data_IF_358818787879
#
_entry.id   IF_358818787879
#
_cell.length_a   1.000
_cell.length_b   1.000
_cell.length_c   1.000
_cell.angle_alpha   90.00
_cell.angle_beta   90.00
_cell.angle_gamma   90.00
#
_symmetry.space_group_name_H-M   'P 1'
#
loop_
_entity.id
_entity.type
_entity.pdbx_description
1 polymer ?
#
# COMPACT_ATOMS: atom_id res chain seq x y z
N UNK A 1 -37.36 56.87 48.25
CA UNK A 1 -37.47 55.64 47.74
C UNK A 1 -37.08 55.84 45.81
N UNK A 2 -36.59 57.10 45.53
CA UNK A 2 -36.09 57.48 44.39
C UNK A 2 -34.17 57.29 44.39
N UNK A 3 -33.52 56.81 45.03
CA UNK A 3 -32.31 56.67 45.00
C UNK A 3 -31.96 55.22 44.15
N UNK A 4 -32.69 53.81 44.07
CA UNK A 4 -33.02 52.62 43.95
C UNK A 4 -32.73 52.32 42.45
N UNK A 5 -33.63 53.49 41.68
CA UNK A 5 -33.97 53.71 40.34
C UNK A 5 -32.64 53.95 39.31
N UNK A 6 -31.99 54.61 39.47
CA UNK A 6 -31.01 55.09 38.89
C UNK A 6 -29.66 54.13 38.68
N UNK A 7 -29.57 53.30 39.91
CA UNK A 7 -28.60 52.07 39.85
C UNK A 7 -28.45 51.05 38.72
N UNK A 8 -29.72 51.29 38.31
CA UNK A 8 -30.41 49.66 37.62
C UNK A 8 -30.41 49.58 35.84
N UNK A 9 -30.87 50.90 35.95
CA UNK A 9 -30.76 51.73 34.61
C UNK A 9 -29.53 52.02 33.88
N UNK A 10 -28.45 52.05 34.84
CA UNK A 10 -26.72 52.24 34.42
C UNK A 10 -26.10 50.88 34.06
N UNK A 11 -26.91 49.67 34.69
CA UNK A 11 -26.63 48.21 34.82
C UNK A 11 -26.90 47.53 33.31
N UNK A 12 -27.93 47.48 33.24
CA UNK A 12 -29.08 47.31 31.96
C UNK A 12 -28.15 47.88 30.46
N UNK A 13 -27.81 49.22 30.24
CA UNK A 13 -26.79 49.83 29.75
C UNK A 13 -25.35 49.59 29.59
N UNK A 14 -24.51 48.52 30.45
CA UNK A 14 -23.30 48.14 30.66
C UNK A 14 -23.51 46.54 30.04
N UNK A 15 -24.63 46.42 30.31
CA UNK A 15 -24.78 44.63 29.73
C UNK A 15 -25.01 45.16 28.37
N UNK A 16 -26.15 45.98 27.93
CA UNK A 16 -26.22 45.70 26.62
C UNK A 16 -25.27 46.42 25.70
N UNK A 17 -24.49 47.03 26.15
CA UNK A 17 -22.64 47.35 25.56
C UNK A 17 -21.87 46.68 25.57
N UNK A 18 -21.67 45.40 26.56
CA UNK A 18 -20.80 44.58 26.41
C UNK A 18 -20.80 43.37 25.46
N UNK A 19 -22.74 43.36 25.90
CA UNK A 19 -23.05 41.85 25.04
C UNK A 19 -22.81 42.61 22.80
N UNK A 20 -23.00 43.93 23.23
CA UNK A 20 -22.84 44.51 21.38
C UNK A 20 -21.24 44.17 21.15
N UNK A 21 -20.04 44.52 22.24
CA UNK A 21 -18.74 44.35 22.31
C UNK A 21 -18.63 43.03 21.89
N UNK A 22 -18.89 42.14 22.63
CA UNK A 22 -18.86 40.49 22.12
C UNK A 22 -19.09 39.77 20.45
N UNK A 23 -20.42 40.68 20.60
CA UNK A 23 -21.02 39.87 19.11
C UNK A 23 -20.34 40.19 18.35
N UNK A 24 -20.22 41.84 18.52
CA UNK A 24 -19.10 42.81 17.42
C UNK A 24 -17.80 41.89 17.33
N UNK A 25 -17.41 41.57 18.27
CA UNK A 25 -15.95 40.86 18.12
C UNK A 25 -16.02 39.53 17.85
N UNK A 26 -17.31 38.59 17.86
CA UNK A 26 -17.12 37.37 17.32
C UNK A 26 -17.28 37.42 15.34
N UNK A 27 -18.21 38.47 15.30
CA UNK A 27 -18.16 38.96 13.90
C UNK A 27 -17.05 39.28 13.34
N UNK A 28 -16.38 40.15 13.92
CA UNK A 28 -15.07 40.63 13.25
C UNK A 28 -13.95 39.04 13.21
N UNK A 29 -14.07 38.78 14.39
CA UNK A 29 -13.09 37.45 14.47
C UNK A 29 -13.28 36.63 13.12
N UNK A 30 -14.78 35.77 12.98
CA UNK A 30 -15.56 35.04 12.07
C UNK A 30 -14.48 35.90 10.83
N UNK A 31 -15.02 37.18 10.63
CA UNK A 31 -14.78 37.62 9.57
C UNK A 31 -13.13 37.70 9.23
N UNK A 32 -12.08 37.64 10.23
CA UNK A 32 -10.50 37.94 9.98
C UNK A 32 -10.25 36.19 9.66
N UNK A 33 -11.05 35.23 10.22
CA UNK A 33 -10.43 34.15 10.32
C UNK A 33 -10.86 33.65 8.80
N UNK A 34 -12.15 34.11 7.97
CA UNK A 34 -12.01 33.94 6.75
C UNK A 34 -10.96 34.81 5.82
N UNK A 35 -10.48 35.04 5.96
CA UNK A 35 -8.39 35.67 5.38
C UNK A 35 -8.09 34.90 5.54
N UNK A 36 -7.82 34.13 6.88
CA UNK A 36 -6.61 33.26 6.99
C UNK A 36 -7.27 31.72 7.29
N UNK A 37 -7.34 31.37 6.09
CA UNK A 37 -7.48 29.68 5.99
C UNK A 37 -6.60 28.47 6.72
N UNK A 38 -6.50 28.52 7.92
CA UNK A 38 -5.63 27.54 8.86
C UNK A 38 -6.90 26.57 9.60
N UNK A 39 -6.92 25.75 8.99
CA UNK A 39 -7.38 24.40 9.39
C UNK A 39 -6.79 24.02 10.38
N UNK A 40 -7.10 23.78 11.84
CA UNK A 40 -6.41 23.16 12.94
C UNK A 40 -7.42 22.02 12.73
N UNK A 41 -6.71 21.11 12.56
CA UNK A 41 -7.51 19.59 12.87
C UNK A 41 -7.79 19.30 14.39
N UNK A 42 -8.53 19.23 15.72
CA UNK A 42 -8.20 18.99 16.85
C UNK A 42 -8.92 17.57 17.35
N UNK A 43 -8.91 16.73 15.67
CA UNK A 43 -8.97 15.49 15.88
C UNK A 43 -8.00 14.85 16.68
N UNK A 44 -8.41 13.57 17.63
CA UNK A 44 -6.81 12.84 18.42
C UNK A 44 -6.15 12.44 17.25
N UNK A 45 -6.15 12.46 16.26
CA UNK A 45 -4.75 11.56 15.31
C UNK A 45 -5.07 12.34 14.04
N UNK A 46 -4.94 14.06 13.81
CA UNK A 46 -4.84 14.91 12.74
C UNK A 46 -5.47 14.03 11.47
N UNK A 47 -7.02 13.25 11.44
CA UNK A 47 -7.50 12.17 10.18
C UNK A 47 -7.61 13.24 8.88
N UNK A 48 -7.58 14.80 8.94
CA UNK A 48 -7.99 15.48 8.01
C UNK A 48 -7.03 16.46 7.87
N UNK A 49 -5.67 16.18 7.74
CA UNK A 49 -4.62 16.89 7.45
C UNK A 49 -3.39 16.13 6.49
N UNK A 50 -2.96 16.43 6.00
CA UNK A 50 -2.32 16.09 4.79
C UNK A 50 -0.80 16.08 5.33
N UNK A 51 -0.25 14.50 5.26
CA UNK A 51 0.80 14.29 5.65
C UNK A 51 2.70 15.41 5.40
N UNK A 52 3.36 15.82 5.74
CA UNK A 52 4.46 16.32 5.45
C UNK A 52 4.90 16.04 4.39
N UNK A 53 5.09 14.54 3.93
CA UNK A 53 5.46 14.43 2.71
C UNK A 53 4.52 14.46 1.55
N UNK A 54 3.60 14.70 1.94
CA UNK A 54 2.38 15.05 0.90
C UNK A 54 2.61 16.51 0.20
N UNK A 55 2.45 17.12 1.56
CA UNK A 55 2.35 18.59 1.07
C UNK A 55 3.35 19.17 0.70
N UNK A 56 4.96 18.59 0.43
CA UNK A 56 6.14 18.54 -0.06
C UNK A 56 6.15 18.54 -1.27
N UNK A 57 5.69 16.92 -1.93
CA UNK A 57 4.97 16.50 -3.03
C UNK A 57 4.36 17.51 -3.73
N UNK A 58 3.51 17.99 -3.17
CA UNK A 58 2.23 18.90 -3.82
C UNK A 58 2.83 20.13 -4.20
N UNK A 59 3.87 20.85 -2.99
CA UNK A 59 4.75 22.31 -3.17
C UNK A 59 5.70 22.15 -4.63
N UNK A 60 6.32 20.74 -5.09
CA UNK A 60 7.43 20.40 -5.38
C UNK A 60 6.88 20.43 -7.22
N UNK A 61 5.54 19.97 -7.35
CA UNK A 61 4.68 19.77 -8.63
C UNK A 61 5.00 21.11 -9.74
N UNK A 62 5.73 20.42 -11.00
CA UNK A 62 6.51 21.14 -12.06
C UNK A 62 5.23 21.18 -13.06
N UNK A 63 3.92 20.42 -13.43
CA UNK A 63 3.43 20.57 -14.20
C UNK A 63 1.86 19.96 -13.70
N UNK A 64 0.97 20.17 -14.49
CA UNK A 64 -0.23 19.97 -14.58
C UNK A 64 -0.72 18.75 -13.56
N UNK A 65 -1.82 18.24 -12.90
CA UNK A 65 -1.89 16.89 -12.31
C UNK A 65 -3.43 17.23 -12.47
N UNK A 66 -4.16 16.77 -13.67
CA UNK A 66 -5.85 16.65 -14.19
C UNK A 66 -6.47 15.31 -13.77
N UNK A 67 -6.96 15.44 -12.71
CA UNK A 67 -8.24 14.55 -12.16
C UNK A 67 -9.52 13.97 -12.34
N UNK A 68 -9.98 13.12 -13.57
CA UNK A 68 -11.70 13.05 -13.69
C UNK A 68 -11.63 12.19 -12.64
N UNK A 69 -12.35 12.52 -11.82
CA UNK A 69 -13.61 11.47 -11.27
C UNK A 69 -14.40 11.01 -11.47
N UNK A 70 -15.00 10.06 -11.39
CA UNK A 70 -15.99 9.24 -12.64
C UNK A 70 -17.27 8.92 -11.21
N UNK A 71 -17.45 9.39 -10.58
CA UNK A 71 -18.36 9.35 -9.18
C UNK A 71 -19.16 10.58 -8.68
N UNK A 72 -20.04 10.80 -9.73
CA UNK A 72 -20.89 11.90 -9.35
C UNK A 72 -22.22 11.21 -10.10
N UNK A 73 -23.56 12.12 -9.19
CA UNK A 73 -24.73 12.47 -9.00
C UNK A 73 -25.30 11.51 -8.10
N UNK A 74 -26.91 10.66 -8.09
CA UNK A 74 -27.33 10.52 -7.50
C UNK A 74 -26.94 9.11 -7.07
N UNK A 75 -26.67 8.55 -5.64
CA UNK A 75 -25.85 7.42 -4.94
C UNK A 75 -26.44 7.56 -3.68
N UNK A 76 -25.94 6.15 -2.85
CA UNK A 76 -26.60 5.80 -1.82
C UNK A 76 -25.82 6.76 -0.90
N UNK A 77 -25.92 7.06 0.46
CA UNK A 77 -25.07 7.69 1.13
C UNK A 77 -23.64 7.71 1.84
N UNK A 78 -23.26 6.12 1.45
CA UNK A 78 -21.99 5.50 1.72
C UNK A 78 -20.89 6.36 0.54
N UNK A 79 -21.43 6.17 -0.41
CA UNK A 79 -20.65 6.64 -2.26
C UNK A 79 -20.71 8.55 -1.83
N UNK A 80 -21.62 8.81 -1.59
CA UNK A 80 -22.21 10.37 -1.73
C UNK A 80 -20.72 10.78 -0.27
N UNK A 81 -20.60 10.29 0.59
CA UNK A 81 -19.24 10.55 1.70
C UNK A 81 -17.98 10.11 0.83
N UNK A 82 -17.92 8.98 -0.02
CA UNK A 82 -16.62 9.01 -0.73
C UNK A 82 -16.07 10.13 -1.40
N UNK A 83 -17.49 10.83 -2.48
CA UNK A 83 -17.35 11.31 -3.36
C UNK A 83 -17.10 13.21 -2.62
N UNK A 84 -17.51 13.36 -1.38
CA UNK A 84 -17.12 14.32 -0.63
C UNK A 84 -15.39 14.34 -0.26
N UNK A 85 -14.98 13.51 0.39
CA UNK A 85 -13.63 12.98 0.82
C UNK A 85 -12.79 12.89 -0.20
N UNK A 86 -13.06 12.66 -1.42
CA UNK A 86 -12.52 12.96 -2.69
C UNK A 86 -12.15 14.29 -3.00
N UNK A 87 -13.63 14.95 -2.98
CA UNK A 87 -13.43 16.45 -3.35
C UNK A 87 -12.79 17.25 -2.76
N UNK A 88 -12.50 17.17 -1.02
CA UNK A 88 -11.98 17.50 0.16
C UNK A 88 -10.61 17.70 -0.16
N UNK A 89 -10.40 16.01 -0.06
CA UNK A 89 -8.84 15.86 -0.68
C UNK A 89 -7.86 16.29 -1.64
N UNK A 90 -8.98 17.00 -2.91
CA UNK A 90 -8.44 17.14 -3.99
C UNK A 90 -8.34 19.16 -3.73
N UNK A 91 -9.40 19.65 -3.22
CA UNK A 91 -9.55 20.65 -2.59
C UNK A 91 -8.04 21.55 -2.02
N UNK A 92 -7.96 20.30 -1.07
CA UNK A 92 -6.50 20.69 -0.25
C UNK A 92 -5.41 20.61 -0.80
N UNK A 93 -5.35 19.62 -1.52
CA UNK A 93 -4.14 19.59 -2.39
C UNK A 93 -4.22 20.74 -3.93
N UNK A 94 -4.79 21.16 -4.00
CA UNK A 94 -5.40 22.19 -4.54
C UNK A 94 -4.99 23.98 -4.08
N UNK A 95 -4.54 23.64 -3.24
CA UNK A 95 -4.88 24.70 -1.62
C UNK A 95 -2.99 24.35 -1.60
N UNK A 96 -2.44 23.70 -2.12
CA UNK A 96 -0.91 23.58 -1.83
C UNK A 96 0.28 24.01 -2.94
N UNK A 97 -0.55 22.90 -3.72
CA UNK A 97 0.03 23.38 -5.22
C UNK A 97 -0.46 24.05 -7.00
N UNK A 98 -1.50 24.78 -5.67
CA UNK A 98 -2.34 26.24 -7.11
C UNK A 98 -2.90 25.25 -8.28
N UNK A 99 -2.55 26.20 -9.00
CA UNK A 99 -3.29 25.98 -10.12
C UNK A 99 -2.65 24.36 -11.12
N UNK A 100 -1.52 23.82 -10.43
CA UNK A 100 -1.41 22.75 -11.10
C UNK A 100 -2.08 21.48 -10.83
N UNK A 101 -3.03 21.73 -9.54
CA UNK A 101 -3.89 20.50 -9.57
C UNK A 101 -5.71 20.98 -9.82
N UNK A 102 -5.44 20.18 -10.94
CA UNK A 102 -7.11 20.34 -11.72
C UNK A 102 -8.33 19.28 -11.48
N UNK A 103 -9.14 19.46 -11.42
CA UNK A 103 -10.22 18.22 -11.10
C UNK A 103 -11.44 18.47 -11.83
N UNK A 104 -12.09 17.53 -12.05
CA UNK A 104 -13.42 17.27 -13.27
C UNK A 104 -14.75 16.43 -12.15
N UNK A 105 -15.43 16.07 -11.85
CA UNK A 105 -16.62 15.55 -11.50
C UNK A 105 -17.35 15.10 -12.90
N UNK A 106 -17.34 13.97 -13.03
CA UNK A 106 -18.14 13.15 -14.02
C UNK A 106 -19.35 12.32 -13.80
N UNK A 107 -20.55 11.94 -13.88
CA UNK A 107 -21.57 11.15 -14.10
C UNK A 107 -21.17 10.10 -15.30
N UNK A 108 -20.91 8.69 -15.25
CA UNK A 108 -20.92 8.17 -16.60
C UNK A 108 -22.28 7.77 -16.69
N UNK A 109 -23.14 7.45 -15.92
CA UNK A 109 -24.38 7.55 -16.24
C UNK A 109 -25.32 8.41 -17.19
N UNK A 110 -25.03 9.62 -16.82
CA UNK A 110 -25.91 10.89 -17.22
C UNK A 110 -26.33 10.83 -18.71
N UNK A 111 -25.25 10.11 -19.75
CA UNK A 111 -25.97 10.23 -21.20
C UNK A 111 -26.94 9.37 -21.37
N UNK A 112 -28.09 10.26 -21.90
CA UNK A 112 -29.53 9.58 -22.57
C UNK A 112 -29.02 8.27 -23.69
N UNK A 113 -27.95 8.04 -24.63
CA UNK A 113 -27.92 7.58 -25.01
C UNK A 113 -26.99 6.18 -24.79
N UNK A 114 -27.64 4.79 -24.54
CA UNK A 114 -27.24 3.83 -24.35
C UNK A 114 -26.06 3.15 -24.48
N UNK A 115 -26.20 3.52 -26.24
CA UNK A 115 -24.84 2.92 -26.39
C UNK A 115 -23.72 3.61 -26.31
N UNK A 116 -23.61 4.69 -26.36
CA UNK A 116 -22.17 5.57 -25.97
C UNK A 116 -21.95 4.76 -24.76
N UNK A 117 -22.91 5.19 -24.10
CA UNK A 117 -22.70 4.74 -22.18
C UNK A 117 -21.77 3.54 -22.02
N UNK A 118 -22.63 2.44 -22.25
CA UNK A 118 -22.05 1.26 -23.00
C UNK A 118 -20.68 1.27 -23.14
N UNK A 119 -20.28 1.99 -24.26
CA UNK A 119 -18.66 2.33 -25.02
C UNK A 119 -17.70 3.09 -23.97
N UNK A 120 -18.59 4.11 -23.17
CA UNK A 120 -17.83 5.08 -21.89
C UNK A 120 -17.78 4.07 -21.15
N UNK A 121 -18.34 3.05 -19.92
CA UNK A 121 -18.18 2.12 -19.31
C UNK A 121 -17.13 1.20 -19.66
N UNK A 122 -17.41 0.28 -21.20
CA UNK A 122 -15.69 0.16 -21.49
C UNK A 122 -14.25 0.26 -21.96
N UNK A 123 -14.46 1.76 -21.88
CA UNK A 123 -13.70 2.59 -22.10
C UNK A 123 -12.79 2.85 -20.53
N UNK A 124 -13.78 3.10 -19.65
CA UNK A 124 -13.04 2.69 -18.35
C UNK A 124 -12.74 1.92 -17.46
N UNK A 125 -13.48 0.66 -17.83
CA UNK A 125 -12.88 -0.34 -17.64
C UNK A 125 -11.72 -0.68 -18.26
N UNK A 126 -11.57 -1.07 -18.84
CA UNK A 126 -9.85 -1.25 -20.05
C UNK A 126 -8.97 -0.22 -19.92
N UNK A 127 -9.27 1.21 -19.00
CA UNK A 127 -8.12 2.32 -18.16
C UNK A 127 -8.18 1.57 -16.92
N UNK A 128 -8.18 0.45 -16.47
CA UNK A 128 -8.67 -0.05 -14.98
C UNK A 128 -9.28 0.17 -14.04
N UNK A 129 -10.44 1.05 -14.10
CA UNK A 129 -11.37 1.45 -13.27
C UNK A 129 -12.74 0.24 -12.99
N UNK A 130 -12.89 -0.34 -11.93
CA UNK A 130 -14.00 -1.29 -11.71
C UNK A 130 -15.37 -0.51 -11.34
N UNK A 131 -16.11 -1.06 -12.52
CA UNK A 131 -17.66 -1.29 -12.27
C UNK A 131 -18.25 -1.35 -10.43
N UNK A 132 -18.82 -0.89 -9.78
CA UNK A 132 -19.58 -1.41 -8.53
C UNK A 132 -21.22 -1.43 -8.69
N UNK A 133 -21.45 -2.67 -8.62
CA UNK A 133 -23.18 -2.86 -8.64
C UNK A 133 -23.58 -1.50 -7.27
N UNK A 134 -24.22 -1.08 -6.88
CA UNK A 134 -24.96 -0.84 -6.05
C UNK A 134 -26.45 -0.53 -5.77
N UNK A 135 -27.40 -1.15 -4.51
CA UNK A 135 -28.83 -1.02 -4.64
C UNK A 135 -29.02 -0.06 -3.66
N UNK A 136 -29.92 0.53 -4.46
CA UNK A 136 -30.88 1.85 -3.70
C UNK A 136 -32.51 1.48 -3.72
N UNK A 137 -32.55 1.65 -2.37
CA UNK A 137 -34.16 1.68 -2.28
C UNK A 137 -34.71 2.97 -1.94
N UNK A 138 -35.58 3.05 -2.89
CA UNK A 138 -35.96 4.85 -2.58
C UNK A 138 -37.37 4.56 -1.19
N UNK A 139 -37.90 6.04 -1.22
CA UNK A 139 -38.29 6.55 0.02
C UNK A 139 -39.86 5.51 -0.18
N UNK A 140 -40.48 5.08 -1.40
CA UNK A 140 -41.24 4.22 -2.10
C UNK A 140 -41.62 2.85 -1.63
N UNK A 141 -39.92 2.30 -1.13
CA UNK A 141 -39.43 1.01 -1.22
C UNK A 141 -38.98 0.40 -2.36
N UNK A 142 -38.79 0.61 -3.48
CA UNK A 142 -38.57 0.33 -4.59
C UNK A 142 -36.98 0.10 -4.71
N UNK A 143 -36.61 -1.07 -4.98
CA UNK A 143 -35.05 -1.30 -5.04
C UNK A 143 -34.48 -1.20 -6.81
N UNK A 144 -33.65 0.09 -6.76
CA UNK A 144 -33.47 0.11 -7.92
C UNK A 144 -31.87 -0.36 -8.21
N UNK A 145 -31.01 -0.67 -8.84
CA UNK A 145 -29.32 -0.85 -9.21
C UNK A 145 -28.93 -0.01 -10.24
N UNK A 146 -28.08 0.12 -9.42
CA UNK A 146 -27.19 1.40 -10.21
C UNK A 146 -25.35 1.40 -10.45
N UNK A 147 -25.50 1.37 -11.71
CA UNK A 147 -23.58 0.92 -11.65
C UNK A 147 -23.38 2.35 -11.08
N UNK A 148 -21.95 2.18 -10.70
CA UNK A 148 -21.07 3.46 -10.31
C UNK A 148 -19.76 3.11 -10.82
N UNK A 149 -18.95 4.14 -11.02
CA UNK A 149 -17.30 4.15 -11.09
C UNK A 149 -16.82 5.24 -10.27
N UNK A 150 -16.26 4.49 -8.51
CA UNK A 150 -16.00 4.75 -7.49
C UNK A 150 -14.21 5.20 -7.67
N UNK A 151 -13.72 5.75 -8.69
CA UNK A 151 -12.64 5.58 -9.49
C UNK A 151 -12.08 7.18 -10.04
N UNK A 152 -10.90 7.40 -10.27
CA UNK A 152 -10.67 8.40 -10.94
C UNK A 152 -9.30 8.31 -12.21
N UNK A 153 -9.15 9.02 -13.33
CA UNK A 153 -8.55 8.95 -14.20
C UNK A 153 -7.25 10.34 -13.52
N UNK A 154 -5.71 9.61 -13.31
CA UNK A 154 -5.13 10.92 -13.29
C UNK A 154 -3.97 11.20 -13.94
N UNK A 155 -3.86 12.36 -14.61
CA UNK A 155 -2.79 12.98 -15.61
C UNK A 155 -2.06 13.77 -15.72
N UNK A 156 -0.83 13.15 -15.37
CA UNK A 156 0.50 14.30 -15.40
C UNK A 156 1.82 14.19 -16.42
N UNK A 157 2.05 15.08 -17.28
CA UNK A 157 3.42 15.16 -18.34
C UNK A 157 2.93 13.63 -19.09
N UNK A 158 1.80 14.10 -19.77
CA UNK A 158 1.29 13.52 -20.67
C UNK A 158 1.13 11.68 -20.84
N UNK A 159 1.59 11.05 -18.89
CA UNK A 159 1.18 9.47 -19.04
C UNK A 159 -0.60 9.72 -17.75
N UNK A 160 -1.50 8.93 -18.17
CA UNK A 160 -2.66 8.70 -17.45
C UNK A 160 -2.31 7.28 -16.56
N UNK A 161 -3.00 7.43 -15.34
CA UNK A 161 -2.95 6.32 -14.77
C UNK A 161 -4.73 6.37 -14.21
N UNK A 162 -5.63 4.99 -13.88
CA UNK A 162 -6.55 4.99 -13.29
C UNK A 162 -6.32 4.76 -11.64
N UNK A 163 -7.17 5.24 -10.51
CA UNK A 163 -7.12 5.21 -9.34
C UNK A 163 -8.76 4.28 -9.02
N UNK A 164 -8.76 3.46 -8.82
CA UNK A 164 -9.76 2.85 -7.72
C UNK A 164 -9.88 3.23 -6.27
N UNK A 165 -10.82 3.88 -5.94
CA UNK A 165 -11.01 4.11 -4.75
C UNK A 165 -12.00 3.22 -3.75
N UNK A 166 -12.21 2.13 -3.83
CA UNK A 166 -12.74 1.58 -3.21
C UNK A 166 -11.72 0.65 -2.82
N UNK A 167 -11.59 0.37 -1.03
CA UNK A 167 -11.12 -0.62 0.03
C UNK A 167 -12.34 -2.00 -0.67
N UNK A 168 -11.92 -3.62 -1.07
CA UNK A 168 -12.38 -4.33 -0.74
C UNK A 168 -11.39 -5.87 0.18
N UNK A 169 -11.73 -5.43 1.40
CA UNK A 169 -11.36 -6.40 2.71
C UNK A 169 -12.82 -7.71 2.64
N UNK A 170 -12.58 -8.76 2.56
CA UNK A 170 -13.29 -9.91 2.60
C UNK A 170 -14.05 -10.18 4.14
N UNK A 171 -12.93 -9.54 4.96
CA UNK A 171 -12.87 -9.44 6.28
C UNK A 171 -14.07 -8.37 6.87
N UNK A 172 -14.15 -7.36 5.84
CA UNK A 172 -15.15 -6.28 6.55
C UNK A 172 -16.69 -6.38 6.03
N UNK A 173 -17.32 -5.43 6.63
CA UNK A 173 -19.14 -5.38 5.80
C UNK A 173 -18.50 -3.94 5.07
N UNK A 174 -19.65 -4.37 3.85
CA UNK A 174 -19.75 -2.98 2.98
C UNK A 174 -19.21 -1.56 3.80
N UNK A 175 -20.30 -1.23 4.93
CA UNK A 175 -20.18 -0.03 5.64
C UNK A 175 -18.20 0.00 5.89
N UNK A 176 -17.84 -0.98 6.66
CA UNK A 176 -16.75 -0.45 6.65
C UNK A 176 -15.49 -0.68 6.01
N UNK A 177 -15.44 -1.05 4.82
CA UNK A 177 -14.87 -1.34 3.68
C UNK A 177 -14.99 -0.02 2.99
N UNK A 178 -16.59 1.04 3.26
CA UNK A 178 -16.34 2.04 2.60
C UNK A 178 -15.74 3.32 3.32
N UNK A 179 -16.17 2.81 4.69
CA UNK A 179 -15.16 3.98 5.84
C UNK A 179 -13.63 3.48 5.66
N UNK A 180 -13.32 2.39 5.40
CA UNK A 180 -11.39 2.75 5.03
C UNK A 180 -11.27 3.12 3.64
N UNK A 181 -12.12 2.71 3.12
CA UNK A 181 -12.05 3.51 1.58
C UNK A 181 -12.09 5.11 1.59
N UNK A 182 -12.89 5.62 2.55
CA UNK A 182 -13.12 6.91 2.58
C UNK A 182 -11.58 7.60 2.94
N UNK A 183 -10.97 6.77 4.03
CA UNK A 183 -9.69 7.24 5.23
C UNK A 183 -8.61 6.96 4.00
N UNK A 184 -8.86 6.13 3.07
CA UNK A 184 -7.36 5.77 2.13
C UNK A 184 -7.01 6.88 0.63
N UNK A 185 -8.23 7.49 1.00
CA UNK A 185 -8.30 8.52 -0.70
C UNK A 185 -6.80 9.20 -0.74
N UNK A 186 -6.52 10.03 0.19
CA UNK A 186 -5.20 10.85 0.20
C UNK A 186 -4.24 10.00 -0.08
N UNK A 187 -4.21 8.45 0.16
CA UNK A 187 -3.16 7.81 0.24
C UNK A 187 -3.07 7.26 -1.57
N UNK A 188 -4.47 6.84 -2.04
CA UNK A 188 -3.92 6.71 -3.32
C UNK A 188 -4.33 7.30 -4.18
N UNK A 189 -4.53 8.56 -3.78
CA UNK A 189 -4.26 9.75 -4.84
C UNK A 189 -2.80 10.12 -5.07
N UNK A 190 -2.40 9.96 -3.85
CA UNK A 190 -0.55 10.67 -3.56
C UNK A 190 0.05 9.60 -4.15
N UNK A 191 -0.25 8.12 -4.37
CA UNK A 191 0.46 7.08 -4.79
C UNK A 191 0.53 7.18 -6.03
N UNK A 192 -0.59 7.25 -6.96
CA UNK A 192 -0.84 7.90 -8.25
C UNK A 192 -0.33 8.66 -8.75
N UNK A 193 -0.10 9.66 -7.97
CA UNK A 193 0.57 10.79 -8.44
C UNK A 193 2.25 10.84 -8.16
N UNK A 194 2.88 9.89 -7.11
CA UNK A 194 4.32 9.43 -7.30
C UNK A 194 4.54 8.76 -8.28
N UNK A 195 3.62 8.00 -8.58
CA UNK A 195 4.03 7.42 -9.93
C UNK A 195 4.23 7.48 -10.84
N UNK A 196 3.11 8.40 -11.71
CA UNK A 196 3.59 9.52 -12.74
C UNK A 196 4.67 10.21 -12.79
N UNK A 197 5.06 10.95 -11.61
CA UNK A 197 6.58 11.33 -11.54
C UNK A 197 7.52 10.86 -11.58
N UNK A 198 7.44 9.62 -11.73
CA UNK A 198 8.40 8.37 -11.59
C UNK A 198 9.57 9.14 -10.37
N UNK A 199 9.10 9.74 -9.36
CA UNK A 199 9.44 10.38 -8.19
C UNK A 199 11.08 9.24 -7.25
N UNK A 200 10.84 8.50 -7.29
CA UNK A 200 11.07 7.40 -5.99
C UNK A 200 12.68 8.06 -6.23
N UNK A 201 13.35 7.82 -7.46
CA UNK A 201 14.67 8.05 -7.64
C UNK A 201 15.50 7.03 -7.27
N UNK A 202 14.99 5.56 -6.35
CA UNK A 202 15.59 5.07 -5.60
C UNK A 202 15.95 3.78 -6.54
N UNK A 203 17.42 3.55 -6.58
CA UNK A 203 17.60 1.70 -7.64
C UNK A 203 17.50 0.55 -6.95
N UNK A 204 16.70 -0.62 -7.50
CA UNK A 204 16.93 -1.58 -7.01
C UNK A 204 17.54 -2.65 -7.63
N UNK A 205 18.69 -3.34 -6.88
CA UNK A 205 19.13 -4.22 -7.55
C UNK A 205 18.59 -6.03 -7.28
N UNK A 206 18.40 -6.19 -8.71
CA UNK A 206 17.53 -7.93 -8.22
C UNK A 206 19.14 -8.77 -8.14
N UNK A 207 19.70 -9.33 -7.41
CA UNK A 207 20.84 -10.14 -7.59
C UNK A 207 20.97 -11.26 -8.06
N UNK A 208 22.39 -11.51 -8.69
CA UNK A 208 22.51 -12.95 -9.32
C UNK A 208 23.86 -13.29 -9.37
N UNK A 209 24.14 -15.04 -9.34
CA UNK A 209 25.45 -15.83 -9.11
C UNK A 209 24.80 -16.93 -8.40
N UNK A 210 23.61 -16.98 -7.70
CA UNK A 210 23.96 -17.85 -6.57
C UNK A 210 22.40 -18.44 -7.22
N UNK A 211 22.14 -18.76 -8.23
CA UNK A 211 21.21 -19.88 -8.99
C UNK A 211 19.46 -18.65 -8.47
N UNK A 212 19.60 -17.38 -7.75
CA UNK A 212 18.16 -16.67 -7.80
C UNK A 212 17.65 -17.03 -8.72
N UNK A 213 16.18 -16.56 -8.68
CA UNK A 213 15.10 -16.73 -9.96
C UNK A 213 15.10 -16.46 -11.13
N UNK A 214 15.13 -16.91 -12.47
CA UNK A 214 14.92 -16.07 -13.94
C UNK A 214 14.37 -15.00 -14.03
N UNK A 215 14.36 -14.29 -14.67
CA UNK A 215 13.17 -13.18 -15.24
C UNK A 215 12.16 -13.51 -15.82
N UNK A 216 12.18 -14.68 -15.93
CA UNK A 216 10.23 -15.17 -16.22
C UNK A 216 9.84 -15.24 -15.05
N UNK A 217 10.13 -16.03 -14.03
CA UNK A 217 9.82 -16.26 -12.67
C UNK A 217 9.55 -14.95 -11.87
N UNK A 218 10.63 -13.78 -12.12
CA UNK A 218 10.06 -12.79 -11.25
C UNK A 218 9.71 -11.85 -11.75
N UNK A 219 9.26 -11.89 -12.98
CA UNK A 219 8.54 -10.50 -14.34
C UNK A 219 7.69 -10.15 -13.51
N UNK A 220 6.40 -10.56 -13.04
CA UNK A 220 5.55 -9.92 -12.65
C UNK A 220 5.93 -8.98 -10.96
N UNK A 221 7.06 -9.23 -10.48
CA UNK A 221 7.37 -8.64 -9.42
C UNK A 221 8.12 -7.43 -9.74
N UNK A 222 8.73 -7.98 -10.71
CA UNK A 222 10.07 -6.85 -11.45
C UNK A 222 8.95 -5.88 -11.75
N UNK A 223 7.92 -6.01 -12.52
CA UNK A 223 7.08 -5.31 -13.25
C UNK A 223 5.95 -4.20 -12.36
N UNK A 224 6.02 -5.54 -10.88
CA UNK A 224 5.37 -4.10 -10.71
C UNK A 224 6.56 -3.13 -9.87
N UNK A 225 7.52 -3.28 -9.51
CA UNK A 225 8.72 -3.00 -9.17
C UNK A 225 8.80 -1.21 -10.04
N UNK A 226 8.74 -1.67 -11.23
CA UNK A 226 9.44 -0.62 -11.96
C UNK A 226 8.33 0.29 -12.35
N UNK A 227 7.21 -0.32 -11.94
CA UNK A 227 6.05 1.09 -11.82
C UNK A 227 6.25 2.44 -11.01
N UNK A 228 7.59 2.04 -9.83
CA UNK A 228 7.84 3.23 -8.95
C UNK A 228 9.38 3.44 -9.10
N UNK A 229 10.33 2.42 -8.86
CA UNK A 229 11.69 2.09 -9.02
C UNK A 229 12.70 1.55 -10.18
N UNK A 230 13.78 2.53 -10.28
CA UNK A 230 14.32 1.64 -11.79
C UNK A 230 15.00 0.64 -10.91
N UNK A 231 14.73 -0.62 -11.04
CA UNK A 231 15.26 -1.93 -11.39
C UNK A 231 16.43 -2.57 -12.26
N UNK A 232 17.27 -3.42 -11.24
CA UNK A 232 18.10 -3.09 -12.64
C UNK A 232 18.90 -5.05 -12.09
N UNK A 233 19.22 -5.67 -12.86
CA UNK A 233 19.99 -6.89 -12.84
C UNK A 233 21.31 -6.62 -12.13
N UNK A 234 22.10 -7.52 -11.18
CA UNK A 234 23.62 -7.12 -10.58
C UNK A 234 23.65 -8.67 -10.45
N UNK A 235 24.98 -9.14 -11.08
CA UNK A 235 25.30 -10.35 -10.90
C UNK A 235 26.74 -9.81 -9.83
N UNK A 236 26.76 -10.91 -8.64
CA UNK A 236 27.39 -10.37 -7.65
C UNK A 236 28.80 -10.96 -7.83
N UNK A 237 28.98 -12.48 -8.25
CA UNK A 237 30.17 -13.57 -8.67
C UNK A 237 31.14 -12.90 -7.88
N UNK A 238 31.28 -12.22 -6.89
CA UNK A 238 32.53 -11.81 -6.34
C UNK A 238 33.28 -10.60 -7.01
N UNK A 239 32.50 -10.20 -7.43
CA UNK A 239 32.34 -8.57 -7.46
C UNK A 239 32.18 -7.15 -6.80
N UNK A 240 33.63 -7.11 -6.17
CA UNK A 240 33.73 -6.15 -5.00
C UNK A 240 32.70 -4.46 -5.34
N UNK A 241 32.40 -4.26 -6.64
CA UNK A 241 32.22 -3.04 -7.20
C UNK A 241 30.70 -3.21 -8.22
N UNK A 242 30.05 -4.61 -7.75
CA UNK A 242 28.59 -5.05 -8.19
C UNK A 242 27.82 -3.75 -7.46
N UNK A 243 27.67 -3.53 -6.04
CA UNK A 243 26.31 -3.08 -5.28
C UNK A 243 27.29 -1.53 -5.05
N UNK A 244 28.17 -1.31 -4.95
CA UNK A 244 29.24 0.08 -4.32
C UNK A 244 29.88 0.30 -5.18
N UNK A 245 30.17 1.71 -5.27
CA UNK A 245 31.24 2.45 -5.95
C UNK A 245 32.25 2.91 -4.46
N UNK A 246 33.52 3.16 -5.43
CA UNK A 246 34.78 2.90 -4.03
C UNK A 246 35.47 4.73 -5.03
N UNK A 247 35.24 5.68 -4.66
CA UNK A 247 36.01 6.78 -5.36
C UNK A 247 37.03 7.34 -4.56
N UNK A 248 38.09 7.48 -5.03
CA UNK A 248 39.05 7.92 -3.92
C UNK A 248 38.70 9.80 -4.49
N UNK A 249 38.88 10.24 -3.28
CA UNK A 249 39.12 11.74 -2.83
C UNK A 249 40.65 12.06 -2.98
N UNK A 250 40.71 13.25 -3.76
CA UNK A 250 42.11 14.32 -3.35
C UNK A 250 43.42 13.75 -2.18
N UNK A 251 42.62 13.29 -1.20
CA UNK A 251 43.19 13.41 -0.35
C UNK A 251 43.92 12.14 0.54
N UNK A 252 43.68 10.98 -1.18
CA UNK A 252 44.20 9.48 -1.06
C UNK A 252 42.60 8.76 -0.10
N UNK A 253 41.84 9.20 0.51
CA UNK A 253 40.36 8.76 1.03
C UNK A 253 39.46 8.10 0.20
N UNK A 254 39.16 6.75 0.65
CA UNK A 254 38.37 6.30 0.21
C UNK A 254 37.04 6.15 0.62
N UNK A 255 36.26 6.57 -0.24
CA UNK A 255 34.62 7.15 0.17
C UNK A 255 33.50 5.75 -0.84
N UNK A 256 33.35 4.91 0.00
CA UNK A 256 32.32 4.13 -0.50
C UNK A 256 30.84 4.72 -0.72
N UNK A 257 30.70 4.83 -1.84
CA UNK A 257 28.50 5.06 -1.64
C UNK A 257 27.88 3.62 -2.86
N UNK A 258 26.73 3.53 -2.17
CA UNK A 258 26.13 2.25 -2.59
C UNK A 258 25.49 2.86 -4.27
N UNK A 259 25.34 1.82 -4.91
CA UNK A 259 24.90 1.76 -6.48
C UNK A 259 23.42 2.21 -6.10
N UNK A 260 22.77 1.25 -5.20
CA UNK A 260 21.52 0.69 -5.15
C UNK A 260 20.70 1.21 -3.83
N UNK A 261 20.11 1.26 -3.53
CA UNK A 261 18.99 1.94 -2.00
C UNK A 261 18.61 0.73 -1.38
N UNK A 262 18.46 -0.56 -2.67
CA UNK A 262 17.75 -1.75 -2.30
C UNK A 262 18.47 -2.72 -2.99
N UNK A 263 18.54 -4.02 -2.61
CA UNK A 263 19.22 -5.21 -3.03
C UNK A 263 18.03 -6.58 -2.79
N UNK A 264 17.45 -7.42 -3.62
CA UNK A 264 16.42 -8.34 -3.77
C UNK A 264 17.10 -9.73 -4.43
N UNK A 265 17.20 -10.28 -2.89
CA UNK A 265 17.83 -12.26 -3.53
C UNK A 265 16.63 -12.72 -3.33
N UNK A 266 16.59 -13.06 -4.42
CA UNK A 266 15.34 -14.10 -4.52
C UNK A 266 15.33 -15.32 -5.08
N UNK A 267 14.96 -16.59 -3.90
CA UNK A 267 15.02 -17.77 -3.91
C UNK A 267 16.49 -18.33 -4.94
N UNK A 268 17.27 -18.02 -3.69
CA UNK A 268 18.83 -18.78 -4.10
C UNK A 268 18.64 -19.92 -4.01
N UNK A 269 19.32 -20.59 -5.54
CA UNK A 269 19.64 -21.87 -5.32
C UNK A 269 20.99 -22.80 -4.71
N UNK A 270 22.00 -22.34 -4.58
CA UNK A 270 23.25 -22.13 -4.72
C UNK A 270 24.35 -21.66 -3.38
N UNK A 271 25.00 -22.24 -2.80
CA UNK A 271 25.86 -21.86 -1.47
C UNK A 271 26.48 -20.48 -1.63
N UNK A 272 26.61 -19.44 -0.72
CA UNK A 272 27.04 -17.91 -0.77
C UNK A 272 28.76 -18.09 -0.85
N UNK A 273 29.32 -17.79 -1.06
CA UNK A 273 30.87 -17.54 -1.16
C UNK A 273 31.17 -16.82 0.50
N UNK A 274 31.78 -16.59 1.29
CA UNK A 274 32.29 -15.62 2.05
C UNK A 274 32.71 -14.36 1.67
N UNK A 275 33.26 -14.34 0.31
CA UNK A 275 33.28 -13.04 -0.45
C UNK A 275 32.21 -12.37 -0.60
N UNK A 276 30.99 -12.96 -1.42
CA UNK A 276 29.93 -12.26 -1.86
C UNK A 276 29.03 -12.30 -0.32
N UNK A 277 28.84 -13.01 0.86
CA UNK A 277 28.37 -12.43 1.83
C UNK A 277 28.91 -11.11 2.63
N UNK A 278 30.45 -11.25 2.26
CA UNK A 278 31.13 -9.72 3.02
C UNK A 278 30.60 -8.63 1.96
N UNK A 279 30.45 -8.85 0.75
CA UNK A 279 29.70 -7.65 -0.19
C UNK A 279 28.73 -7.42 0.10
N UNK A 280 27.46 -8.14 0.26
CA UNK A 280 26.28 -8.11 1.13
C UNK A 280 26.16 -7.08 2.83
N UNK A 281 27.07 -7.72 3.17
CA UNK A 281 27.40 -7.18 4.50
C UNK A 281 27.91 -5.98 4.81
N UNK A 282 28.75 -5.56 3.77
CA UNK A 282 29.18 -3.75 3.34
C UNK A 282 28.14 -3.33 2.81
N UNK A 283 27.45 -3.72 1.83
CA UNK A 283 25.98 -2.82 1.51
C UNK A 283 25.14 -1.93 2.88
N UNK A 284 25.04 -3.04 3.31
CA UNK A 284 23.73 -2.80 4.92
C UNK A 284 24.67 -1.67 5.52
N UNK A 285 25.70 -1.70 5.90
CA UNK A 285 26.52 -1.08 6.55
C UNK A 285 27.21 0.07 5.75
N UNK A 286 27.00 0.22 4.82
CA UNK A 286 27.22 1.69 4.18
C UNK A 286 25.33 2.28 4.15
N UNK A 287 24.66 1.73 4.19
CA UNK A 287 23.45 1.84 4.97
C UNK A 287 21.98 1.25 3.47
N UNK A 288 22.61 0.57 2.48
CA UNK A 288 22.23 -0.54 1.83
C UNK A 288 20.28 -0.94 2.87
N UNK A 289 19.85 -2.17 1.81
CA UNK A 289 18.51 -2.50 2.31
C UNK A 289 18.07 -3.55 1.51
N UNK A 290 18.39 -4.86 2.37
CA UNK A 290 18.14 -6.14 1.52
C UNK A 290 17.03 -6.68 1.72
N UNK A 291 16.01 -7.08 0.86
CA UNK A 291 15.27 -8.29 0.97
C UNK A 291 15.32 -10.02 0.40
N UNK A 292 15.60 -10.69 1.49
CA UNK A 292 15.63 -11.88 1.33
C UNK A 292 14.41 -12.37 1.20
N UNK A 293 14.27 -13.11 0.25
CA UNK A 293 13.42 -14.56 -0.17
C UNK A 293 14.13 -15.95 -0.57
N UNK A 294 13.50 -16.62 0.56
CA UNK A 294 14.79 -17.46 0.90
C UNK A 294 13.75 -18.68 1.08
N UNK A 295 13.87 -19.76 0.07
CA UNK A 295 12.99 -21.41 0.57
C UNK A 295 14.34 -22.34 1.46
N UNK A 296 14.26 -22.58 2.85
CA UNK A 296 15.08 -23.38 3.35
C UNK A 296 14.44 -25.09 2.92
N UNK A 297 13.74 -25.25 2.09
CA UNK A 297 13.70 -26.44 1.81
C UNK A 297 13.05 -26.51 0.47
N UNK A 298 13.53 -27.43 -0.40
CA UNK A 298 12.92 -28.13 -1.46
C UNK A 298 11.80 -28.68 -1.97
N UNK A 299 10.54 -28.64 -2.27
CA UNK A 299 9.42 -29.21 -1.47
C UNK A 299 8.52 -28.62 -3.29
N UNK A 300 8.06 -30.07 -3.70
CA UNK A 300 7.60 -29.65 -5.52
C UNK A 300 6.31 -30.22 -5.41
N UNK A 301 5.00 -29.86 -5.75
CA UNK A 301 3.94 -30.15 -5.62
C UNK A 301 3.79 -31.71 -6.79
N UNK A 302 4.60 -31.67 -7.78
CA UNK A 302 4.86 -33.02 -8.43
C UNK A 302 5.31 -34.44 -7.61
N UNK A 303 5.81 -34.14 -6.50
CA UNK A 303 6.21 -35.15 -5.78
C UNK A 303 5.38 -35.63 -4.88
N UNK A 304 4.14 -34.79 -4.87
CA UNK A 304 3.11 -35.61 -4.49
C UNK A 304 1.93 -36.28 -5.37
N UNK A 305 1.62 -35.68 -6.46
CA UNK A 305 1.74 -36.27 -7.67
C UNK A 305 1.62 -37.49 -7.65
N UNK A 306 3.28 -38.13 -7.72
CA UNK A 306 3.59 -39.22 -8.13
C UNK A 306 3.75 -40.24 -6.43
N UNK A 307 4.00 -39.52 -5.81
CA UNK A 307 4.27 -40.08 -4.22
C UNK A 307 3.68 -39.85 -3.00
N UNK A 308 3.37 -41.03 -2.10
CA UNK A 308 2.43 -40.39 -0.86
C UNK A 308 3.12 -39.26 0.30
N UNK A 309 4.30 -38.54 0.34
CA UNK A 309 4.95 -38.12 1.00
C UNK A 309 5.87 -36.97 0.08
N UNK A 310 5.78 -35.79 0.72
CA UNK A 310 6.11 -34.62 0.73
C UNK A 310 8.18 -35.10 0.68
N UNK A 311 8.76 -35.54 0.23
CA UNK A 311 10.46 -35.20 0.05
C UNK A 311 10.54 -33.95 0.00
N UNK A 312 11.05 -33.66 1.29
CA UNK A 312 11.80 -32.29 1.03
C UNK A 312 12.47 -32.11 1.46
N UNK A 313 13.94 -31.72 0.88
CA UNK A 313 15.57 -31.35 0.57
C UNK A 313 15.86 -30.12 1.77
N UNK A 314 16.52 -30.18 2.39
CA UNK A 314 17.55 -28.83 3.31
C UNK A 314 18.39 -28.00 2.27
N UNK A 315 17.91 -26.70 2.09
CA UNK A 315 19.49 -26.27 1.21
C UNK A 315 20.30 -25.82 1.76
N UNK A 316 21.14 -25.87 1.84
CA UNK A 316 22.48 -25.11 2.73
C UNK A 316 22.93 -24.04 1.41
N UNK A 317 22.40 -22.78 1.73
CA UNK A 317 23.35 -21.75 1.00
C UNK A 317 23.85 -21.05 1.55
N UNK A 318 24.69 -21.37 3.16
CA UNK A 318 25.65 -20.62 3.61
C UNK A 318 25.28 -19.17 4.64
N UNK A 319 23.98 -19.22 4.58
CA UNK A 319 23.52 -17.87 5.23
C UNK A 319 22.88 -17.55 6.60
N UNK A 320 23.09 -18.75 7.41
CA UNK A 320 22.74 -18.99 8.99
C UNK A 320 23.44 -18.59 9.80
N UNK A 321 24.86 -18.27 9.71
CA UNK A 321 25.49 -17.40 10.29
C UNK A 321 25.35 -16.03 10.02
N UNK A 322 25.29 -15.49 9.08
CA UNK A 322 25.07 -14.01 8.52
C UNK A 322 23.55 -13.80 8.63
N UNK A 323 22.57 -14.55 8.48
CA UNK A 323 21.28 -14.19 8.99
C UNK A 323 21.15 -13.96 10.60
N UNK A 324 21.52 -14.64 11.26
CA UNK A 324 21.54 -14.51 12.76
C UNK A 324 21.80 -14.04 13.26
N UNK A 325 23.26 -12.98 13.15
CA UNK A 325 23.50 -11.78 13.22
C UNK A 325 22.94 -10.47 13.08
N UNK A 326 22.38 -11.00 11.96
CA UNK A 326 21.12 -9.66 11.89
C UNK A 326 19.48 -9.89 12.27
N UNK A 327 19.67 -11.03 13.41
CA UNK A 327 18.54 -11.61 14.26
C UNK A 327 17.53 -12.16 13.61
N UNK A 328 17.38 -12.83 12.87
CA UNK A 328 17.04 -13.86 11.91
C UNK A 328 17.22 -15.45 12.35
N UNK A 329 16.17 -16.06 12.05
CA UNK A 329 16.85 -17.95 11.25
C UNK A 329 15.60 -17.87 10.96
N UNK A 330 16.27 -18.73 9.85
CA UNK A 330 15.44 -19.56 8.69
C UNK A 330 15.33 -20.82 9.25
N UNK A 331 14.24 -21.49 9.34
CA UNK A 331 13.97 -22.84 9.83
C UNK A 331 14.05 -23.82 8.59
N UNK A 332 14.62 -24.82 8.17
CA UNK A 332 14.11 -25.91 7.28
C UNK A 332 13.55 -26.76 7.58
N UNK A 333 12.20 -26.22 7.94
CA UNK A 333 10.76 -27.10 7.95
C UNK A 333 9.78 -26.30 7.04
N UNK A 334 8.63 -27.27 6.89
CA UNK A 334 7.12 -26.60 6.14
C UNK A 334 5.75 -26.17 7.44
N UNK A 335 5.44 -25.19 7.22
CA UNK A 335 4.50 -25.01 7.90
C UNK A 335 2.91 -25.30 7.38
N UNK A 336 2.12 -26.03 8.03
CA UNK A 336 1.04 -26.10 7.86
C UNK A 336 0.12 -25.47 8.60
N UNK A 337 -1.08 -25.22 8.21
CA UNK A 337 -1.88 -24.50 8.42
C UNK A 337 -3.36 -24.97 8.20
N UNK A 338 -4.25 -24.97 9.35
CA UNK A 338 -5.99 -25.13 9.54
C UNK A 338 -6.06 -23.83 8.28
N UNK A 339 -5.90 -22.42 8.72
CA UNK A 339 -6.56 -21.65 7.57
C UNK A 339 -5.68 -21.15 6.67
N UNK A 340 -5.53 -22.33 5.43
CA UNK A 340 -4.83 -22.48 4.10
C UNK A 340 -5.78 -21.99 2.74
N UNK A 341 -5.16 -22.42 1.52
CA UNK A 341 -5.88 -21.87 0.50
C UNK A 341 -6.86 -23.68 0.02
N UNK A 342 -7.59 -23.60 -0.65
CA UNK A 342 -8.63 -24.67 -1.13
C UNK A 342 -7.81 -24.98 -2.82
N UNK A 343 -7.62 -26.00 -2.87
CA UNK A 343 -6.58 -26.56 -4.41
C UNK A 343 -7.85 -27.53 -4.82
N UNK A 344 -7.81 -27.58 -6.51
CA UNK A 344 -8.28 -28.71 -7.01
C UNK A 344 -7.43 -29.68 -6.65
N UNK A 345 -7.80 -30.98 -5.94
CA UNK A 345 -7.13 -32.26 -6.23
C UNK A 345 -7.63 -33.42 -6.50
N UNK A 346 -6.65 -34.29 -7.58
CA UNK A 346 -6.65 -35.24 -7.72
C UNK A 346 -7.48 -36.66 -6.91
N UNK A 347 -9.15 -36.75 -6.65
CA UNK A 347 -9.27 -37.77 -5.93
C UNK A 347 -9.36 -39.20 -6.49
N UNK A 348 -9.35 -39.24 -8.24
CA UNK A 348 -9.33 -40.34 -8.36
C UNK A 348 -8.76 -41.61 -8.18
N UNK A 349 -9.34 -42.96 -8.10
CA UNK A 349 -8.36 -44.12 -7.63
C UNK A 349 -7.21 -44.09 -9.27
N UNK A 350 -6.26 -44.43 -8.76
CA UNK A 350 -5.23 -44.61 -9.74
C UNK A 350 -5.84 -45.84 -11.09
N UNK A 351 -5.41 -45.03 -12.08
CA UNK A 351 -5.94 -45.79 -13.15
C UNK A 351 -7.35 -45.39 -13.50
N UNK A 352 -8.02 -44.42 -13.00
CA UNK A 352 -9.29 -44.23 -13.67
C UNK A 352 -8.78 -42.35 -13.81
N UNK A 353 -10.33 -41.97 -14.86
CA UNK A 353 -10.07 -40.83 -15.24
C UNK A 353 -9.90 -39.60 -14.18
N UNK A 354 -8.84 -38.68 -14.23
CA UNK A 354 -8.99 -37.69 -13.28
C UNK A 354 -10.07 -36.94 -12.73
N UNK A 355 -10.48 -37.01 -11.34
CA UNK A 355 -11.74 -36.19 -10.62
C UNK A 355 -10.71 -35.13 -9.96
N UNK A 356 -11.34 -33.91 -10.25
CA UNK A 356 -10.65 -32.90 -9.05
C UNK A 356 -11.66 -32.77 -8.47
N UNK A 357 -11.41 -32.94 -7.10
CA UNK A 357 -12.34 -32.38 -5.85
C UNK A 357 -11.50 -31.01 -5.09
N UNK A 358 -12.22 -29.65 -4.77
CA UNK A 358 -11.71 -28.91 -3.87
C UNK A 358 -11.25 -29.56 -2.82
N UNK A 359 -9.87 -29.66 -2.21
CA UNK A 359 -9.55 -29.88 -0.91
C UNK A 359 -8.67 -28.80 -0.06
N UNK A 360 -8.72 -28.56 1.31
CA UNK A 360 -7.90 -27.64 1.80
C UNK A 360 -6.73 -28.14 1.71
N UNK A 361 -5.70 -27.28 1.43
CA UNK A 361 -4.25 -27.48 1.40
C UNK A 361 -2.99 -26.89 2.31
N UNK A 362 -2.81 -27.83 3.31
CA UNK A 362 -2.34 -27.13 4.45
C UNK A 362 -0.98 -26.55 4.75
N UNK A 363 -0.37 -27.27 3.56
CA UNK A 363 0.81 -26.63 3.02
C UNK A 363 1.00 -24.99 2.50
N UNK A 364 -0.36 -24.42 2.05
CA UNK A 364 -0.74 -23.05 1.44
C UNK A 364 -1.06 -22.17 2.60
N UNK A 365 -0.71 -21.80 3.80
CA UNK A 365 -1.20 -21.52 4.58
C UNK A 365 -1.75 -19.60 4.20
N UNK A 366 -2.97 -19.22 4.60
CA UNK A 366 -2.78 -17.90 4.15
C UNK A 366 -2.80 -16.59 5.30
N UNK A 367 -1.81 -16.64 5.13
CA UNK A 367 -1.11 -15.42 6.31
C UNK A 367 -1.38 -14.24 6.44
N UNK A 368 -1.89 -13.87 7.67
CA UNK A 368 -2.03 -12.72 8.35
C UNK A 368 -1.30 -11.64 8.28
N UNK A 369 -1.46 -10.31 7.72
CA UNK A 369 -0.66 -9.38 7.82
C UNK A 369 -0.77 -8.49 9.12
N UNK A 370 0.00 -7.70 9.89
CA UNK A 370 0.13 -7.03 10.94
C UNK A 370 -0.25 -5.95 10.82
N UNK A 371 -1.51 -5.46 10.89
CA UNK A 371 -2.55 -4.32 10.78
C UNK A 371 -2.06 -2.88 11.93
N UNK A 372 -1.49 -3.27 12.23
CA UNK A 372 -0.34 -1.67 13.40
C UNK A 372 0.47 -1.45 12.64
N UNK A 373 1.26 -2.38 11.51
CA UNK A 373 2.68 -1.71 11.50
C UNK A 373 2.00 -0.96 9.74
N UNK A 374 2.54 0.04 9.42
CA UNK A 374 2.03 0.44 8.04
C UNK A 374 2.27 -0.40 6.84
N UNK A 375 3.39 -1.21 6.50
CA UNK A 375 3.68 -2.02 5.60
C UNK A 375 2.36 -2.94 5.28
N UNK A 376 1.82 -3.31 6.82
CA UNK A 376 0.29 -4.27 6.71
C UNK A 376 -0.88 -3.95 7.12
N UNK A 377 -0.85 -2.72 6.89
CA UNK A 377 -2.44 -1.87 6.80
C UNK A 377 -2.95 -2.26 5.70
N UNK A 378 -4.08 -2.26 5.58
CA UNK A 378 -4.75 -2.50 3.72
C UNK A 378 -4.33 -3.70 2.93
N UNK A 379 -3.70 -4.84 3.64
CA UNK A 379 -2.70 -6.07 3.05
C UNK A 379 -4.34 -7.11 3.43
N UNK A 380 -4.37 -7.48 2.45
CA UNK A 380 -5.49 -8.87 2.38
C UNK A 380 -4.90 -10.23 2.36
N UNK A 381 -5.42 -11.16 2.94
CA UNK A 381 -4.42 -12.66 3.63
C UNK A 381 -3.58 -13.04 2.50
N UNK A 382 -1.94 -13.26 3.33
CA UNK A 382 -1.09 -13.62 1.79
C UNK A 382 -1.23 -15.09 2.18
N UNK A 383 -1.33 -15.71 0.70
CA UNK A 383 -1.25 -17.45 0.05
C UNK A 383 0.24 -17.26 0.26
N UNK A 384 0.63 -17.91 1.51
CA UNK A 384 1.68 -18.59 1.03
C UNK A 384 2.30 -20.12 0.45
N UNK A 385 3.30 -20.55 -0.44
CA UNK A 385 3.14 -21.49 -0.95
C UNK A 385 4.81 -22.52 -0.40
N UNK A 386 4.51 -23.75 0.28
CA UNK A 386 5.29 -24.57 1.22
C UNK A 386 6.57 -23.47 1.92
N UNK A 387 5.79 -22.52 2.51
CA UNK A 387 6.63 -21.46 3.59
C UNK A 387 7.30 -22.54 4.46
N UNK A 388 8.99 -21.94 5.23
CA UNK A 388 9.46 -22.07 5.92
C UNK A 388 9.20 -20.98 7.29
N UNK A 389 9.20 -21.71 8.49
CA UNK A 389 9.26 -20.54 9.85
C UNK A 389 10.77 -19.92 9.87
N UNK A 390 10.43 -18.31 10.36
CA UNK A 390 11.06 -17.26 10.60
C UNK A 390 11.47 -17.01 12.10
N UNK A 391 12.27 -17.39 12.95
CA UNK A 391 12.14 -17.17 14.15
C UNK A 391 13.19 -15.93 14.45
N UNK A 392 12.90 -14.97 15.56
CA UNK A 392 13.94 -14.00 16.23
C UNK A 392 14.52 -14.32 17.01
N UNK A 393 16.16 -14.00 16.55
CA UNK A 393 16.91 -14.41 17.75
C UNK A 393 17.85 -13.60 17.56
N UNK A 394 19.54 -13.55 18.74
CA UNK A 394 20.12 -12.82 18.88
C UNK A 394 19.46 -11.86 19.45
N UNK A 395 20.56 -11.53 21.26
CA UNK A 395 20.29 -11.07 22.10
C UNK A 395 20.91 -8.97 21.92
N UNK A 396 20.79 -8.87 20.49
CA UNK A 396 21.44 -7.26 19.99
C UNK A 396 20.24 -6.62 20.54
N UNK A 397 20.41 -5.97 21.56
CA UNK A 397 19.67 -4.26 21.99
C UNK A 397 19.21 -3.37 20.58
N UNK A 398 20.06 -3.26 20.01
CA UNK A 398 20.33 -2.14 18.83
C UNK A 398 19.51 -2.76 17.46
N UNK A 399 19.71 -4.14 17.39
CA UNK A 399 18.26 -4.62 16.47
C UNK A 399 16.85 -4.80 16.61
N UNK A 400 15.92 -4.01 15.96
CA UNK A 400 14.93 -3.52 15.45
C UNK A 400 14.44 -5.40 15.26
N UNK A 401 13.12 -5.82 15.84
CA UNK A 401 12.70 -6.68 15.32
C UNK A 401 11.22 -6.84 15.14
N UNK A 402 10.55 -7.09 13.96
CA UNK A 402 8.99 -6.43 13.59
C UNK A 402 8.56 -7.53 12.67
N UNK A 403 7.87 -8.36 13.18
CA UNK A 403 6.93 -9.30 12.18
C UNK A 403 5.72 -8.99 11.54
N UNK A 404 6.26 -9.09 10.27
CA UNK A 404 4.96 -8.48 9.02
C UNK A 404 3.66 -9.19 8.99
N UNK A 405 3.81 -10.85 8.67
CA UNK A 405 2.94 -11.93 8.45
C UNK A 405 3.24 -13.56 9.56
N UNK A 406 1.83 -13.39 9.84
CA UNK A 406 1.71 -14.48 10.77
C UNK A 406 1.22 -15.77 10.67
N UNK A 407 1.07 -17.14 10.78
CA UNK A 407 0.11 -18.14 10.33
C UNK A 407 -1.18 -18.09 11.83
N UNK A 408 -2.17 -18.69 11.46
CA UNK A 408 -3.18 -18.70 12.44
C UNK A 408 -2.92 -19.50 13.93
N UNK A 409 -3.49 -19.00 14.69
CA UNK A 409 -3.03 -20.17 16.19
C UNK A 409 -3.47 -21.91 15.74
N UNK A 410 -3.96 -22.10 14.53
CA UNK A 410 -4.33 -23.65 14.43
C UNK A 410 -2.84 -24.01 13.47
N UNK A 411 -1.66 -23.37 13.78
CA UNK A 411 -0.48 -23.95 13.01
C UNK A 411 0.49 -25.05 13.51
N UNK A 412 1.39 -25.56 12.56
CA UNK A 412 2.37 -26.30 13.02
C UNK A 412 3.38 -26.13 11.98
N UNK A 413 4.83 -26.23 12.52
CA UNK A 413 5.80 -26.55 11.92
C UNK A 413 6.11 -27.68 11.43
N UNK A 414 6.20 -28.78 10.85
CA UNK A 414 6.94 -30.28 10.47
C UNK A 414 8.61 -30.18 9.90
#
# INVERSE_FOLDING_TARGET
MERINHSRKSYKRQVYRDLLILITSIVLINYIASFFFTRIDLTAEKRYTLTNTTKTILTNIKDVVYVKVYLEGDMPYGFKRLNKSIKETLDEFRSYAGDNIQYEFINPSENPDKKTQKELFKQLYNKGLTPTNVQEKDDEGKISEKVLFPGALISYGGREIAVDFLHNSMNLSPEENLNASVEDVEFSMMNAIRKLKNDFGQRIAFIEGHGESTPEEVEDFTRSLTEYFEVERVRLDSQIYSLSSRTLDSNKKVTVVNKYDLAIIANPDSMFSEFDKYIIDQFIMYGGKVIWLIDAVDANMDSLAYASTVMATIKNLNLNDQLFKYGARVNPNLVQDMQCAIIPVNTAISGTQPQFTPSPWVYFPLLMPNTKHPIGKNVNLVKGQFVSSVDPVGDDSTITKTVLLTTSQNSRAI
#
